data_IF_686097133880
#
_entry.id   IF_686097133880
#
_cell.length_a   1.000
_cell.length_b   1.000
_cell.length_c   1.000
_cell.angle_alpha   90.00
_cell.angle_beta   90.00
_cell.angle_gamma   90.00
#
_symmetry.space_group_name_H-M   'P 1'
#
loop_
_entity.id
_entity.type
_entity.pdbx_description
1 polymer ?
#
# COMPACT_ATOMS: atom_id res chain seq x y z
N UNK A 1 -30.33 -13.67 -15.66
CA UNK A 1 -29.45 -12.92 -16.33
C UNK A 1 -29.05 -11.69 -16.07
N UNK A 2 -30.20 -10.62 -16.11
CA UNK A 2 -30.37 -9.22 -15.42
C UNK A 2 -29.34 -9.10 -13.94
N UNK A 3 -29.53 -10.18 -13.06
CA UNK A 3 -29.07 -10.23 -11.85
C UNK A 3 -27.56 -10.48 -11.45
N UNK A 4 -27.21 -10.73 -11.95
CA UNK A 4 -25.79 -11.11 -12.42
C UNK A 4 -25.05 -10.00 -12.54
N UNK A 5 -25.50 -9.21 -14.02
CA UNK A 5 -24.81 -7.88 -14.30
C UNK A 5 -25.11 -6.83 -13.18
N UNK A 6 -26.15 -6.84 -12.72
CA UNK A 6 -26.45 -6.27 -10.93
C UNK A 6 -24.90 -6.13 -9.80
N UNK A 7 -25.34 -7.49 -9.80
CA UNK A 7 -23.79 -7.81 -9.02
C UNK A 7 -22.56 -7.34 -9.54
N UNK A 8 -22.48 -7.90 -10.45
CA UNK A 8 -21.20 -7.38 -11.66
C UNK A 8 -20.96 -5.66 -11.66
N UNK A 9 -21.79 -5.08 -11.93
CA UNK A 9 -22.03 -3.54 -11.98
C UNK A 9 -21.52 -2.94 -10.43
N UNK A 10 -22.66 -3.77 -9.36
CA UNK A 10 -22.17 -3.06 -8.03
C UNK A 10 -20.86 -3.76 -7.89
N UNK A 11 -20.19 -4.45 -7.74
CA UNK A 11 -18.72 -4.85 -7.59
C UNK A 11 -18.25 -4.48 -8.48
N UNK A 12 -18.06 -3.67 -9.72
CA UNK A 12 -17.20 -3.05 -10.48
C UNK A 12 -17.65 -1.57 -9.71
N UNK A 13 -18.62 -0.63 -9.61
CA UNK A 13 -18.58 0.01 -8.76
C UNK A 13 -17.92 0.24 -7.45
N UNK A 14 -18.01 -0.58 -6.35
CA UNK A 14 -17.21 -1.07 -5.41
C UNK A 14 -15.97 -0.67 -5.93
N UNK A 15 -15.18 -1.76 -6.58
CA UNK A 15 -13.96 -2.14 -7.36
C UNK A 15 -13.74 -0.57 -7.76
N UNK A 16 -14.55 0.18 -8.44
CA UNK A 16 -14.14 1.90 -9.09
C UNK A 16 -13.97 2.60 -7.92
N UNK A 17 -14.85 2.34 -6.99
CA UNK A 17 -14.55 3.56 -5.71
C UNK A 17 -13.44 3.07 -4.58
N UNK A 18 -12.85 1.55 -4.86
CA UNK A 18 -12.03 1.30 -3.82
C UNK A 18 -10.52 1.40 -5.23
N UNK A 19 -10.50 1.17 -6.58
CA UNK A 19 -9.18 1.45 -7.09
C UNK A 19 -9.26 2.73 -7.35
N UNK A 20 -10.26 3.64 -6.92
CA UNK A 20 -9.89 5.12 -6.94
C UNK A 20 -8.67 5.53 -5.77
N UNK A 21 -8.39 4.15 -5.05
CA UNK A 21 -7.08 3.89 -4.96
C UNK A 21 -6.61 3.25 -5.84
N UNK A 22 -5.71 4.36 -6.83
CA UNK A 22 -4.39 3.85 -7.76
C UNK A 22 -3.84 3.39 -6.19
N UNK A 23 -3.13 2.35 -5.81
CA UNK A 23 -1.74 2.65 -5.16
C UNK A 23 -1.06 3.99 -5.90
N UNK A 24 -1.38 5.03 -5.65
CA UNK A 24 -0.47 5.96 -5.94
C UNK A 24 1.41 5.52 -5.53
N UNK A 25 1.76 4.90 -6.60
CA UNK A 25 3.62 5.14 -5.88
C UNK A 25 3.92 6.70 -5.75
N UNK A 26 4.50 7.09 -4.43
CA UNK A 26 5.54 8.35 -4.46
C UNK A 26 5.35 8.34 -6.15
N UNK A 27 5.36 9.76 -6.48
CA UNK A 27 6.21 10.21 -7.82
C UNK A 27 7.51 10.38 -7.50
N UNK A 28 8.55 10.03 -7.90
CA UNK A 28 10.13 10.34 -7.92
C UNK A 28 10.17 11.85 -8.10
N UNK A 29 11.30 12.43 -7.65
CA UNK A 29 11.67 13.93 -7.30
C UNK A 29 13.17 14.06 -7.19
N UNK A 30 13.57 15.12 -8.13
CA UNK A 30 14.93 15.58 -8.37
C UNK A 30 15.09 16.62 -7.82
N UNK A 31 16.16 16.78 -6.70
CA UNK A 31 16.58 18.05 -6.22
C UNK A 31 18.38 18.03 -6.69
N UNK A 32 18.55 19.21 -7.54
CA UNK A 32 20.05 19.29 -7.76
C UNK A 32 20.76 21.28 -7.63
N UNK A 33 21.83 21.18 -7.71
CA UNK A 33 22.65 22.09 -7.26
C UNK A 33 24.41 21.82 -7.53
N UNK A 34 24.74 23.20 -8.22
CA UNK A 34 26.17 23.18 -8.27
C UNK A 34 26.67 23.49 -6.97
N UNK A 35 28.13 22.89 -7.05
CA UNK A 35 28.94 22.49 -6.14
C UNK A 35 29.23 24.26 -5.58
N UNK A 36 30.04 25.23 -7.08
CA UNK A 36 29.94 26.23 -7.17
C UNK A 36 28.86 27.29 -6.82
N UNK A 37 27.40 26.77 -6.43
CA UNK A 37 26.27 27.60 -6.14
C UNK A 37 26.38 28.42 -4.77
N UNK A 38 26.34 29.67 -4.64
CA UNK A 38 26.56 30.49 -3.73
C UNK A 38 25.80 29.97 -2.12
N UNK A 39 24.24 29.13 -2.07
CA UNK A 39 23.93 29.01 -0.85
C UNK A 39 24.75 27.83 -0.32
N UNK A 40 25.08 27.04 -1.00
CA UNK A 40 25.99 25.68 -0.41
C UNK A 40 25.40 24.72 -0.04
N UNK A 41 23.56 24.80 -0.12
CA UNK A 41 23.06 24.10 0.31
C UNK A 41 21.72 23.53 -0.26
N UNK A 42 21.63 22.51 -0.45
CA UNK A 42 20.91 21.71 -1.80
C UNK A 42 19.20 21.41 -0.40
N UNK A 43 18.24 21.52 -0.67
CA UNK A 43 17.22 22.01 -0.35
C UNK A 43 16.24 20.56 -0.46
N UNK A 44 15.72 19.70 0.22
CA UNK A 44 14.70 18.47 -0.01
C UNK A 44 13.56 19.04 0.64
N UNK A 45 12.00 19.29 -0.21
CA UNK A 45 11.04 19.55 0.18
C UNK A 45 10.31 18.55 -0.30
N UNK A 46 8.97 18.06 0.72
CA UNK A 46 7.75 17.47 0.95
C UNK A 46 6.44 18.26 1.73
N UNK A 47 5.23 17.80 1.50
CA UNK A 47 4.25 18.49 1.59
C UNK A 47 4.09 18.21 3.13
N UNK A 48 3.68 18.92 3.91
CA UNK A 48 3.27 18.72 5.75
C UNK A 48 2.39 16.99 5.03
N UNK A 49 3.47 16.54 6.08
CA UNK A 49 1.90 15.02 6.76
C UNK A 49 3.23 14.03 5.33
N UNK A 50 4.36 14.38 4.89
CA UNK A 50 5.23 13.08 3.96
C UNK A 50 6.87 13.22 4.62
N UNK A 51 7.04 12.09 4.07
CA UNK A 51 8.74 11.59 4.93
C UNK A 51 9.79 11.85 3.71
N UNK A 52 10.93 11.94 3.53
CA UNK A 52 11.49 12.14 2.59
C UNK A 52 12.23 10.90 2.55
N UNK A 53 11.92 9.74 1.48
CA UNK A 53 12.58 8.87 1.38
C UNK A 53 13.74 9.09 0.17
N UNK A 54 15.14 8.99 0.31
CA UNK A 54 16.07 9.55 -0.67
C UNK A 54 16.83 7.88 -1.42
N UNK A 55 16.20 7.95 -2.98
CA UNK A 55 16.30 6.73 -3.71
C UNK A 55 18.04 6.68 -4.05
N UNK A 56 18.53 7.51 -4.45
CA UNK A 56 19.94 7.53 -4.96
C UNK A 56 20.53 8.86 -5.28
N UNK A 57 21.69 8.81 -4.73
CA UNK A 57 22.67 10.47 -4.68
C UNK A 57 24.02 10.24 -6.16
N UNK A 58 23.65 11.19 -6.46
CA UNK A 58 24.56 11.68 -7.87
C UNK A 58 25.37 12.45 -7.96
N UNK A 59 26.92 12.17 -7.18
CA UNK A 59 27.73 13.41 -7.17
C UNK A 59 28.29 13.24 -9.49
N UNK A 60 28.09 14.39 -10.30
CA UNK A 60 27.94 14.24 -11.63
C UNK A 60 28.94 15.52 -11.79
N UNK A 61 29.81 15.31 -12.99
CA UNK A 61 30.62 16.11 -14.76
C UNK A 61 29.91 16.50 -15.39
N UNK A 62 28.91 17.62 -15.38
CA UNK A 62 28.51 18.38 -16.79
C UNK A 62 29.45 18.99 -17.35
N UNK A 63 29.92 18.42 -18.53
CA UNK A 63 31.04 19.17 -19.75
C UNK A 63 29.91 20.75 -20.02
N UNK A 64 28.37 20.70 -20.28
CA UNK A 64 27.89 21.84 -20.31
C UNK A 64 27.64 22.72 -19.04
N UNK A 65 27.86 22.11 -18.08
CA UNK A 65 27.97 23.59 -16.78
C UNK A 65 26.58 22.99 -16.37
N UNK A 66 25.64 22.52 -16.47
CA UNK A 66 24.19 21.96 -16.21
C UNK A 66 24.42 21.44 -14.59
N UNK A 67 23.74 21.95 -13.53
CA UNK A 67 23.77 21.42 -12.27
C UNK A 67 22.46 20.31 -12.14
N UNK A 68 22.22 19.44 -13.30
CA UNK A 68 21.35 18.40 -13.00
C UNK A 68 21.98 17.03 -13.80
N UNK A 69 21.62 16.30 -13.35
CA UNK A 69 21.81 14.47 -14.24
C UNK A 69 21.33 14.79 -15.67
N UNK A 70 22.27 14.43 -16.28
CA UNK A 70 21.90 14.47 -17.92
C UNK A 70 22.70 12.83 -18.30
N UNK A 71 21.89 12.75 -19.30
CA UNK A 71 22.76 11.04 -19.83
C UNK A 71 23.23 10.79 -20.55
N UNK A 72 24.60 10.30 -20.38
CA UNK A 72 25.98 10.76 -20.96
C UNK A 72 27.28 11.79 -19.96
N UNK A 73 26.54 12.18 -18.59
CA UNK A 73 27.39 12.50 -17.17
C UNK A 73 27.91 11.83 -16.76
N UNK A 74 29.40 11.86 -16.54
CA UNK A 74 29.95 11.23 -16.02
C UNK A 74 30.24 11.22 -14.67
N UNK A 75 29.51 10.13 -13.74
CA UNK A 75 29.01 10.38 -12.45
C UNK A 75 29.53 9.16 -11.73
N UNK A 76 29.46 9.67 -10.13
CA UNK A 76 29.04 8.07 -8.93
C UNK A 76 28.18 8.31 -8.06
N UNK A 77 27.70 7.33 -8.10
CA UNK A 77 26.43 7.51 -7.30
C UNK A 77 27.23 6.84 -5.46
N UNK A 78 26.47 6.78 -4.84
CA UNK A 78 26.19 7.29 -3.24
C UNK A 78 25.11 6.66 -2.54
N UNK A 79 25.17 5.56 -1.91
CA UNK A 79 23.88 5.06 -1.07
C UNK A 79 24.62 5.47 0.49
N UNK A 80 25.32 6.29 0.75
CA UNK A 80 26.04 7.11 1.89
C UNK A 80 24.62 7.18 2.65
N UNK A 81 24.74 7.26 4.16
CA UNK A 81 23.82 7.19 4.83
C UNK A 81 23.17 8.95 5.19
N UNK A 82 22.38 9.72 4.88
CA UNK A 82 21.50 10.91 4.62
C UNK A 82 21.16 11.53 6.01
N UNK A 83 21.13 12.18 6.44
CA UNK A 83 20.36 13.28 7.72
C UNK A 83 19.17 13.30 7.14
N UNK A 84 18.15 13.71 5.98
CA UNK A 84 17.62 14.24 5.76
C UNK A 84 16.36 12.86 5.39
N UNK A 85 16.69 11.74 5.92
CA UNK A 85 15.68 10.48 5.75
C UNK A 85 14.31 10.74 6.50
N UNK A 86 13.18 10.62 6.38
CA UNK A 86 11.80 10.80 6.96
C UNK A 86 11.78 12.47 7.45
N UNK A 87 12.47 12.96 6.99
CA UNK A 87 12.14 14.54 7.32
C UNK A 87 11.28 15.14 5.96
N UNK A 88 10.57 16.14 6.33
CA UNK A 88 9.27 16.40 5.47
C UNK A 88 10.33 18.35 4.96
N UNK A 89 11.27 18.44 5.53
CA UNK A 89 11.77 19.65 4.74
C UNK A 89 13.41 19.00 5.29
N UNK A 90 14.33 19.35 4.56
CA UNK A 90 16.22 19.36 4.96
C UNK A 90 16.79 19.88 4.21
N UNK A 91 18.12 20.33 4.82
CA UNK A 91 19.02 21.17 3.93
C UNK A 91 20.07 20.15 4.29
N UNK A 92 20.60 19.77 2.83
CA UNK A 92 22.28 19.11 2.76
C UNK A 92 23.20 19.88 2.66
N UNK A 93 24.29 20.62 3.63
CA UNK A 93 25.24 21.00 3.04
C UNK A 93 26.01 20.43 2.49
N UNK A 94 26.77 21.38 1.44
CA UNK A 94 27.80 21.07 0.16
C UNK A 94 29.31 21.46 1.22
N UNK A 95 30.12 20.64 0.60
CA UNK A 95 31.26 20.90 0.76
C UNK A 95 31.95 22.12 0.43
N UNK A 96 32.81 23.51 1.64
CA UNK A 96 33.23 24.49 1.17
C UNK A 96 34.24 24.44 0.41
N UNK A 97 34.00 24.79 -1.64
CA UNK A 97 34.44 24.42 -2.68
C UNK A 97 34.17 24.47 -3.60
N UNK A 98 34.35 24.60 -5.49
CA UNK A 98 33.51 24.74 -6.43
C UNK A 98 33.35 23.18 -6.84
N UNK A 99 34.24 22.64 -6.18
CA UNK A 99 33.71 20.78 -6.26
C UNK A 99 33.39 19.95 -5.49
N UNK A 100 32.62 18.64 -5.75
CA UNK A 100 31.92 17.42 -4.75
C UNK A 100 33.54 16.35 -4.67
N UNK A 101 32.33 15.21 -5.07
CA UNK A 101 33.71 13.99 -4.79
C UNK A 101 34.62 13.85 -6.19
N UNK A 102 35.48 13.21 -5.94
CA UNK A 102 36.36 12.85 -6.87
C UNK A 102 35.66 11.59 -7.36
N UNK A 103 35.60 11.61 -8.81
CA UNK A 103 35.21 10.38 -9.96
C UNK A 103 35.93 9.99 -10.87
N UNK A 104 36.71 8.30 -10.06
CA UNK A 104 37.71 8.07 -10.23
C UNK A 104 38.16 7.68 -11.74
N UNK A 105 37.06 7.06 -12.53
CA UNK A 105 36.90 6.82 -14.26
C UNK A 105 37.54 8.31 -15.05
N UNK A 106 36.89 9.10 -14.33
CA UNK A 106 36.87 10.13 -15.23
C UNK A 106 38.08 11.07 -14.70
N UNK A 107 38.80 10.83 -13.82
CA UNK A 107 39.99 11.62 -13.35
C UNK A 107 39.55 13.05 -13.11
N UNK A 108 38.72 13.52 -12.51
CA UNK A 108 37.81 14.92 -12.33
C UNK A 108 36.80 14.96 -10.85
N UNK A 109 36.79 15.62 -10.27
CA UNK A 109 35.89 15.95 -9.52
C UNK A 109 34.46 16.20 -10.17
N UNK A 110 33.22 16.05 -9.00
CA UNK A 110 32.28 15.96 -9.91
C UNK A 110 32.06 17.91 -9.70
N UNK A 111 31.21 18.47 -10.76
CA UNK A 111 30.62 19.62 -10.47
C UNK A 111 29.26 19.96 -10.21
N UNK A 112 28.48 19.19 -9.95
CA UNK A 112 27.26 19.03 -9.20
C UNK A 112 26.89 17.80 -8.48
N UNK A 113 25.76 18.05 -7.68
CA UNK A 113 25.17 16.89 -6.84
C UNK A 113 23.31 16.77 -7.14
N UNK A 114 23.17 15.89 -7.30
CA UNK A 114 21.69 15.85 -7.62
C UNK A 114 20.89 14.45 -7.21
N UNK A 115 20.18 14.68 -6.02
CA UNK A 115 19.22 13.66 -5.44
C UNK A 115 17.86 13.48 -5.85
N UNK A 116 17.84 12.09 -5.89
CA UNK A 116 16.80 11.74 -6.35
C UNK A 116 15.75 11.20 -5.17
N UNK A 117 14.97 11.51 -4.73
CA UNK A 117 14.00 11.50 -4.10
C UNK A 117 12.67 11.21 -3.84
N UNK A 118 11.34 10.39 -3.41
CA UNK A 118 10.29 10.41 -3.05
C UNK A 118 9.62 10.95 -1.94
N UNK A 119 8.30 11.55 -1.98
CA UNK A 119 7.88 12.00 -0.75
C UNK A 119 6.90 10.63 0.02
N UNK A 120 6.77 10.11 0.98
CA UNK A 120 6.39 8.95 1.74
C UNK A 120 4.79 10.02 2.24
N UNK A 121 3.82 9.92 2.17
CA UNK A 121 2.31 9.90 3.30
C UNK A 121 2.61 9.07 4.58
N UNK A 122 2.91 10.12 5.77
CA UNK A 122 2.99 9.24 6.76
C UNK A 122 2.23 8.56 7.12
N UNK A 123 0.39 8.74 6.65
CA UNK A 123 -0.65 7.53 6.52
C UNK A 123 -0.69 6.28 5.93
N UNK A 124 0.47 6.36 4.76
CA UNK A 124 1.13 4.76 4.46
C UNK A 124 1.84 4.45 5.25
N UNK A 125 2.52 4.40 6.38
CA UNK A 125 3.31 4.25 7.34
C UNK A 125 2.33 4.03 8.70
N UNK A 126 3.06 2.95 9.26
CA UNK A 126 2.00 1.91 10.66
C UNK A 126 3.22 2.28 11.81
N UNK A 127 2.94 2.95 12.98
CA UNK A 127 3.76 2.99 13.89
C UNK A 127 3.79 1.53 14.70
N UNK A 128 4.85 0.99 15.01
CA UNK A 128 4.99 0.07 15.61
C UNK A 128 4.42 -0.35 16.54
N UNK A 129 3.67 0.78 17.70
CA UNK A 129 3.57 1.07 18.66
C UNK A 129 1.44 1.19 18.36
N UNK A 130 0.76 1.28 17.62
CA UNK A 130 -0.01 1.43 17.74
C UNK A 130 -1.14 0.51 18.22
N UNK A 131 -1.26 0.92 19.13
CA UNK A 131 -1.99 0.23 19.48
C UNK A 131 -3.61 -1.00 19.08
N UNK A 132 -4.01 0.22 17.83
CA UNK A 132 -4.99 -0.69 17.29
C UNK A 132 -4.50 -1.44 16.06
N UNK A 133 -2.80 -1.32 15.87
CA UNK A 133 -3.00 -2.41 14.63
C UNK A 133 -1.45 -3.17 15.00
N UNK A 134 -1.48 -4.19 15.96
CA UNK A 134 -1.18 -5.20 16.47
C UNK A 134 -0.49 -5.99 15.28
N UNK A 135 -1.86 -6.39 13.85
CA UNK A 135 -1.15 -7.01 12.79
C UNK A 135 -1.58 -6.48 11.70
N UNK A 136 -0.71 -6.67 10.22
CA UNK A 136 -0.53 -6.12 8.97
C UNK A 136 -1.13 -7.56 7.93
N UNK A 137 -2.66 -7.54 7.20
CA UNK A 137 -2.08 -8.60 6.63
C UNK A 137 -2.09 -7.61 4.56
N UNK A 138 -1.19 -6.94 4.60
CA UNK A 138 -0.67 -6.26 3.57
C UNK A 138 0.58 -7.11 2.83
N UNK A 139 0.81 -6.67 1.41
CA UNK A 139 2.16 -7.37 0.55
C UNK A 139 2.69 -6.32 0.53
N UNK A 140 3.08 -4.90 0.78
CA UNK A 140 3.79 -4.23 1.47
C UNK A 140 3.60 -3.23 2.40
N UNK A 141 4.68 -2.57 2.77
CA UNK A 141 4.67 -1.16 3.76
C UNK A 141 5.47 -0.64 4.36
N UNK A 142 5.62 0.51 5.05
CA UNK A 142 5.96 1.01 5.95
C UNK A 142 5.55 1.00 7.53
N UNK A 143 6.65 0.99 8.00
CA UNK A 143 7.02 0.81 9.66
C UNK A 143 7.71 1.58 10.18
N UNK A 144 6.88 2.54 11.28
CA UNK A 144 7.93 3.23 12.03
C UNK A 144 7.69 3.52 13.20
N UNK A 145 8.83 3.60 14.19
CA UNK A 145 8.72 4.24 15.23
C UNK A 145 7.65 5.28 15.68
N UNK A 146 7.29 5.45 17.37
CA UNK A 146 6.42 6.64 17.32
C UNK A 146 7.25 7.70 17.56
N UNK A 147 6.56 8.92 16.80
CA UNK A 147 7.61 10.24 16.85
C UNK A 147 8.58 10.41 15.76
N UNK A 148 8.67 9.33 15.05
CA UNK A 148 9.59 9.04 13.93
C UNK A 148 8.97 10.49 12.77
N UNK A 149 10.63 11.31 12.87
CA UNK A 149 11.77 10.82 12.84
C UNK A 149 12.58 11.93 14.21
N UNK A 150 11.48 11.79 14.68
CA UNK A 150 11.74 12.72 16.16
C UNK A 150 12.27 11.34 17.12
N UNK A 151 12.78 12.10 18.24
CA UNK A 151 12.96 10.81 18.95
C UNK A 151 12.14 10.30 19.57
N UNK A 152 12.35 8.24 19.43
CA UNK A 152 11.40 7.11 20.27
C UNK A 152 11.15 7.71 22.02
N UNK A 153 9.47 7.47 22.38
CA UNK A 153 9.99 7.55 23.49
C UNK A 153 10.68 6.67 24.32
N UNK A 154 10.96 6.72 25.39
CA UNK A 154 11.49 5.83 26.53
C UNK A 154 10.62 4.62 26.76
N UNK A 155 11.01 3.83 27.26
CA UNK A 155 9.83 2.33 27.87
C UNK A 155 8.80 1.84 27.20
N UNK A 156 9.15 1.69 26.04
CA UNK A 156 8.51 0.93 24.37
C UNK A 156 8.53 -0.62 24.89
N UNK A 157 8.11 -1.54 24.68
CA UNK A 157 7.49 -3.05 24.31
C UNK A 157 6.34 -3.04 23.00
N UNK A 158 6.56 -3.03 22.21
CA UNK A 158 5.58 -3.34 20.63
C UNK A 158 6.13 -4.15 20.04
N UNK A 159 4.99 -5.24 19.36
CA UNK A 159 4.64 -5.76 19.01
C UNK A 159 4.08 -6.15 17.39
N UNK A 160 4.24 -6.15 16.65
CA UNK A 160 3.76 -6.03 14.98
C UNK A 160 3.93 -7.34 14.45
N UNK A 161 2.98 -8.14 14.02
CA UNK A 161 2.75 -9.24 12.86
C UNK A 161 3.02 -8.93 11.49
N UNK A 162 3.67 -9.38 10.58
CA UNK A 162 2.99 -9.12 9.10
C UNK A 162 3.28 -10.56 8.51
N UNK A 163 1.53 -10.07 7.69
CA UNK A 163 1.58 -11.74 7.01
C UNK A 163 1.08 -11.06 5.74
N UNK A 164 2.07 -11.86 4.69
CA UNK A 164 1.83 -11.55 3.14
C UNK A 164 1.32 -13.01 2.79
N UNK A 165 0.29 -13.15 1.30
CA UNK A 165 -0.61 -14.45 1.43
C UNK A 165 0.62 -15.81 1.66
N UNK A 166 0.10 -16.82 1.74
CA UNK A 166 0.83 -18.12 1.42
C UNK A 166 2.11 -18.55 0.23
N UNK A 167 3.03 -19.42 0.95
CA UNK A 167 3.96 -19.19 -0.25
C UNK A 167 4.99 -18.17 -0.42
N UNK A 168 4.79 -17.29 -0.28
CA UNK A 168 5.19 -16.11 -0.30
C UNK A 168 6.53 -16.05 0.68
N UNK A 169 7.53 -15.33 0.77
CA UNK A 169 8.19 -14.86 2.00
C UNK A 169 8.34 -13.45 2.05
N UNK A 170 8.91 -12.41 2.80
CA UNK A 170 9.29 -11.09 3.41
C UNK A 170 10.10 -10.77 3.59
N UNK A 171 10.71 -9.94 2.90
CA UNK A 171 11.96 -9.00 2.71
C UNK A 171 11.54 -7.92 3.88
N UNK A 172 12.77 -7.43 4.43
CA UNK A 172 12.53 -6.50 5.63
C UNK A 172 13.69 -5.39 5.36
N UNK A 173 13.47 -4.45 4.78
CA UNK A 173 15.12 -3.13 4.77
C UNK A 173 14.62 -2.64 5.65
N UNK A 174 15.69 -2.18 6.50
CA UNK A 174 15.95 -0.80 6.97
C UNK A 174 16.04 0.18 6.44
N UNK A 175 14.93 1.61 6.26
CA UNK A 175 15.15 2.14 5.25
C UNK A 175 16.05 3.57 6.09
N UNK A 176 15.50 4.01 7.17
CA UNK A 176 16.73 4.70 8.09
C UNK A 176 16.46 3.61 9.98
N UNK A 177 16.92 2.69 10.59
CA UNK A 177 17.20 2.32 11.80
C UNK A 177 18.32 3.17 12.76
N UNK A 178 18.28 3.91 13.52
CA UNK A 178 18.90 4.58 14.72
C UNK A 178 18.28 4.46 15.97
N UNK A 179 18.60 3.38 16.45
CA UNK A 179 18.40 3.17 17.93
C UNK A 179 19.42 2.97 18.65
N UNK A 180 19.59 2.97 20.21
CA UNK A 180 20.79 3.14 20.76
C UNK A 180 22.06 2.01 20.47
N UNK A 181 22.91 2.46 20.64
CA UNK A 181 24.45 1.55 20.51
C UNK A 181 24.21 0.17 21.42
N UNK A 182 24.82 -0.69 21.17
CA UNK A 182 25.22 -1.48 22.31
C UNK A 182 26.11 -1.18 23.77
N UNK A 183 25.83 -1.22 24.14
CA UNK A 183 27.12 -1.01 25.62
C UNK A 183 27.62 -2.06 25.86
N UNK A 184 29.09 -2.56 25.22
CA UNK A 184 29.26 -4.23 24.99
C UNK A 184 28.83 -4.83 24.28
N UNK A 185 28.24 -5.96 24.43
CA UNK A 185 27.20 -7.17 24.59
C UNK A 185 26.26 -6.69 24.36
N UNK A 186 25.85 -5.92 24.91
CA UNK A 186 24.43 -5.38 25.14
C UNK A 186 23.37 -4.46 24.79
N UNK A 187 22.48 -4.97 24.13
CA UNK A 187 21.42 -3.50 23.27
C UNK A 187 20.41 -3.67 24.25
N UNK A 188 20.56 -2.11 24.78
CA UNK A 188 19.42 -1.44 25.79
C UNK A 188 18.27 -1.49 25.10
N UNK A 189 18.63 -0.44 24.22
CA UNK A 189 17.15 -0.67 23.09
C UNK A 189 17.52 -1.57 21.58
N UNK A 190 16.34 -2.28 21.41
CA UNK A 190 15.79 -3.73 20.38
C UNK A 190 15.03 -3.39 19.68
N UNK A 191 15.66 -3.47 18.19
CA UNK A 191 14.59 -4.39 17.40
C UNK A 191 14.65 -5.97 16.97
N UNK A 192 14.21 -6.58 18.16
CA UNK A 192 14.08 -8.24 17.84
C UNK A 192 12.91 -8.32 16.61
N UNK A 193 13.40 -9.11 15.42
CA UNK A 193 12.76 -9.71 14.29
C UNK A 193 12.82 -11.02 14.27
N UNK A 194 11.43 -11.98 13.85
CA UNK A 194 11.49 -13.09 13.71
C UNK A 194 10.61 -13.93 12.92
N UNK A 195 10.68 -14.53 12.19
CA UNK A 195 9.99 -15.61 11.52
C UNK A 195 9.25 -17.43 12.37
N UNK A 196 9.07 -16.77 13.47
CA UNK A 196 9.16 -18.53 14.60
C UNK A 196 10.38 -19.55 14.21
N UNK A 197 10.99 -19.56 13.07
CA UNK A 197 11.92 -20.52 12.88
C UNK A 197 13.13 -20.14 13.08
N UNK A 198 13.85 -18.72 12.70
CA UNK A 198 14.69 -17.57 12.92
C UNK A 198 14.68 -16.42 13.71
N UNK A 199 15.33 -15.95 14.25
CA UNK A 199 15.55 -14.75 14.89
C UNK A 199 16.84 -13.32 15.08
N UNK A 200 16.78 -12.52 15.02
CA UNK A 200 17.68 -11.49 14.61
C UNK A 200 17.56 -10.62 15.70
N UNK A 201 18.16 -9.62 16.75
CA UNK A 201 17.99 -9.00 17.74
C UNK A 201 19.47 -7.45 16.73
N UNK A 202 18.77 -6.61 16.91
CA UNK A 202 19.48 -5.05 15.99
C UNK A 202 19.39 -3.78 17.13
N UNK A 203 20.31 -3.35 17.19
CA UNK A 203 20.58 -1.93 17.74
C UNK A 203 21.60 -1.36 16.93
N UNK A 204 21.74 0.05 17.30
CA UNK A 204 22.54 1.31 16.57
C UNK A 204 21.81 1.26 15.23
N UNK A 205 22.60 1.82 13.87
CA UNK A 205 22.42 2.09 12.90
C UNK A 205 22.66 1.91 11.94
N UNK A 206 21.74 1.36 11.43
CA UNK A 206 21.40 0.70 9.56
C UNK A 206 20.70 2.00 8.93
N UNK A 207 21.23 2.14 7.60
CA UNK A 207 20.22 2.56 6.52
C UNK A 207 20.71 1.74 5.06
N UNK A 208 19.53 2.01 4.45
CA UNK A 208 19.19 1.21 3.35
C UNK A 208 19.55 -0.36 3.20
N UNK A 209 19.42 -1.15 4.47
CA UNK A 209 20.12 -2.19 4.29
C UNK A 209 18.77 -3.64 4.64
N UNK A 210 19.04 -4.57 3.84
CA UNK A 210 17.86 -5.80 3.95
C UNK A 210 18.46 -6.35 5.52
N UNK A 211 17.63 -6.14 6.06
CA UNK A 211 18.06 -6.52 7.64
C UNK A 211 17.61 -8.16 8.26
N UNK A 212 16.06 -8.32 7.51
CA UNK A 212 15.89 -9.36 7.27
C UNK A 212 14.77 -10.91 6.39
N UNK A 213 15.13 -11.58 6.02
CA UNK A 213 14.17 -12.69 5.19
C UNK A 213 13.54 -13.74 5.31
N UNK A 214 12.16 -13.86 5.61
CA UNK A 214 11.77 -14.58 6.63
C UNK A 214 12.01 -16.00 5.68
N UNK A 215 11.30 -17.49 6.46
CA UNK A 215 11.40 -18.81 5.69
C UNK A 215 9.98 -18.44 5.04
N UNK A 216 9.10 -18.29 5.58
CA UNK A 216 7.41 -18.21 5.85
C UNK A 216 6.81 -16.99 4.86
N UNK A 217 5.38 -17.31 5.25
CA UNK A 217 4.51 -15.61 5.11
C UNK A 217 3.98 -14.76 5.96
N UNK A 218 4.92 -14.86 7.45
CA UNK A 218 4.97 -14.62 8.47
C UNK A 218 6.61 -13.47 9.13
N UNK A 219 6.26 -12.44 9.70
CA UNK A 219 7.26 -11.75 9.85
C UNK A 219 6.74 -11.31 11.54
N UNK A 220 7.50 -10.93 12.60
CA UNK A 220 6.88 -11.09 13.97
C UNK A 220 7.82 -9.72 14.12
N UNK A 221 7.72 -8.67 14.24
CA UNK A 221 8.62 -7.67 14.77
C UNK A 221 8.54 -7.13 16.22
N UNK A 222 9.28 -6.74 16.98
CA UNK A 222 9.29 -6.56 18.60
C UNK A 222 10.45 -5.39 18.80
N UNK A 223 9.78 -4.13 18.96
CA UNK A 223 10.64 -2.87 19.48
C UNK A 223 10.48 -2.56 20.74
N UNK A 224 11.95 -2.21 21.69
CA UNK A 224 11.45 -2.35 22.68
C UNK A 224 12.75 -1.04 23.10
N UNK A 225 12.43 0.10 23.66
CA UNK A 225 13.01 0.98 24.49
C UNK A 225 13.14 1.25 26.17
N UNK A 226 14.70 1.17 26.36
CA UNK A 226 14.80 1.11 28.06
C UNK A 226 14.30 2.54 28.20
N UNK A 227 15.16 3.00 29.58
CA UNK A 227 14.70 4.67 30.43
C UNK A 227 15.45 5.52 29.26
N UNK A 228 16.56 5.31 29.11
CA UNK A 228 16.94 6.20 28.33
C UNK A 228 17.78 6.08 27.15
N UNK A 229 17.06 6.39 26.28
CA UNK A 229 16.92 6.11 24.53
C UNK A 229 17.76 6.73 23.58
N UNK A 230 18.76 7.47 24.46
CA UNK A 230 20.02 7.94 23.80
C UNK A 230 19.70 9.14 23.13
N UNK A 231 18.11 9.66 22.90
CA UNK A 231 17.79 10.89 21.90
C UNK A 231 18.00 10.33 20.41
N UNK A 232 17.73 9.09 20.10
CA UNK A 232 17.90 8.69 18.88
C UNK A 232 16.80 8.67 18.17
N UNK A 233 16.31 8.91 16.60
CA UNK A 233 15.25 9.00 15.83
C UNK A 233 14.43 7.63 15.84
N UNK A 234 14.94 6.64 16.17
CA UNK A 234 14.15 5.55 15.82
C UNK A 234 14.48 4.41 14.57
N UNK A 235 13.08 4.09 14.02
CA UNK A 235 12.97 2.76 13.22
C UNK A 235 11.74 3.87 11.88
N UNK A 236 12.26 3.45 10.74
CA UNK A 236 11.88 3.21 9.66
C UNK A 236 12.18 2.51 8.57
N UNK A 237 11.01 1.33 8.25
CA UNK A 237 11.18 0.29 8.07
C UNK A 237 10.44 0.18 6.51
N UNK A 238 10.56 -0.80 5.61
CA UNK A 238 10.31 -1.43 4.49
C UNK A 238 9.73 -2.53 4.23
N UNK A 239 8.85 -3.33 4.23
CA UNK A 239 8.42 -4.50 3.88
C UNK A 239 8.00 -4.84 2.71
N UNK A 240 8.31 -6.14 1.94
CA UNK A 240 7.54 -6.59 0.90
C UNK A 240 7.62 -7.83 0.50
N UNK A 241 6.58 -8.27 0.03
CA UNK A 241 6.77 -9.95 -0.28
C UNK A 241 7.40 -10.31 -1.53
N UNK A 242 7.88 -11.45 -1.24
CA UNK A 242 8.74 -11.92 -2.37
C UNK A 242 8.48 -13.46 -2.33
N UNK A 243 7.85 -13.98 -3.72
CA UNK A 243 7.85 -13.43 -5.06
C UNK A 243 6.93 -12.78 -5.28
N UNK A 244 7.39 -11.84 -6.23
CA UNK A 244 5.86 -10.64 -6.19
C UNK A 244 4.86 -12.17 -6.84
N UNK A 245 3.66 -11.80 -6.36
CA UNK A 245 2.19 -12.58 -7.23
C UNK A 245 2.47 -11.94 -8.76
N UNK A 246 2.34 -13.08 -9.79
CA UNK A 246 2.48 -12.50 -10.89
C UNK A 246 0.23 -12.14 -10.78
N UNK A 247 0.63 -10.71 -11.64
CA UNK A 247 -0.53 -9.88 -11.39
C UNK A 247 -1.22 -10.95 -13.12
N UNK A 248 -2.07 -11.24 -12.87
CA UNK A 248 -2.82 -11.82 -14.43
C UNK A 248 -2.39 -10.67 -15.35
N UNK A 249 -1.75 -11.24 -16.11
CA UNK A 249 -1.21 -10.47 -17.24
C UNK A 249 -3.06 -10.27 -17.87
N UNK A 250 -3.56 -9.67 -18.98
CA UNK A 250 -4.57 -9.70 -19.46
C UNK A 250 -4.06 -10.56 -20.56
N UNK A 251 -5.44 -11.84 -20.97
CA UNK A 251 -5.00 -12.43 -21.68
C UNK A 251 -4.78 -12.24 -23.19
N UNK A 252 -3.63 -11.64 -23.46
CA UNK A 252 -3.04 -11.09 -25.09
C UNK A 252 -2.91 -11.99 -25.81
N UNK A 253 -4.02 -12.48 -26.60
CA UNK A 253 -3.75 -13.67 -27.77
C UNK A 253 -3.78 -15.34 -27.94
N UNK A 254 -5.15 -15.34 -27.70
CA UNK A 254 -5.26 -16.68 -28.33
C UNK A 254 -4.16 -17.58 -28.85
N UNK A 255 -3.57 -18.32 -28.68
CA UNK A 255 -2.38 -18.69 -30.49
C UNK A 255 -3.59 -19.29 -30.80
N UNK A 256 -3.96 -18.54 -32.15
CA UNK A 256 -4.46 -19.48 -33.72
C UNK A 256 -4.05 -20.50 -34.10
N UNK A 257 -4.19 -21.44 -33.53
CA UNK A 257 -3.73 -23.27 -34.30
C UNK A 257 -4.89 -22.94 -35.14
N UNK A 258 -3.63 -22.85 -36.27
CA UNK A 258 -4.35 -22.93 -37.83
C UNK A 258 -4.72 -24.59 -37.83
N UNK A 259 -6.07 -24.74 -37.87
CA UNK A 259 -6.34 -26.06 -38.38
C UNK A 259 -6.15 -26.21 -40.22
N UNK A 260 -5.94 -27.70 -40.27
CA UNK A 260 -5.70 -27.79 -42.16
C UNK A 260 -6.93 -27.79 -42.27
N UNK A 261 -7.13 -27.57 -43.79
CA UNK A 261 -8.45 -27.15 -44.40
C UNK A 261 -9.25 -28.74 -44.61
N UNK A 262 -10.89 -28.92 -44.92
CA UNK A 262 -11.59 -29.52 -45.41
C UNK A 262 -11.90 -31.04 -45.33
N UNK A 263 -13.24 -30.92 -44.22
CA UNK A 263 -13.87 -32.18 -44.67
C UNK A 263 -15.72 -31.84 -44.63
N UNK A 264 -15.77 -31.85 -45.51
CA UNK A 264 -17.25 -31.29 -46.45
C UNK A 264 -18.47 -32.20 -45.07
N UNK A 265 -19.48 -31.23 -45.26
CA UNK A 265 -20.23 -31.45 -44.20
C UNK A 265 -21.30 -32.16 -44.70
N UNK A 266 -22.21 -33.58 -44.94
CA UNK A 266 -23.44 -34.34 -45.56
C UNK A 266 -24.50 -33.38 -44.72
N UNK A 267 -25.10 -33.35 -45.27
CA UNK A 267 -26.65 -32.55 -44.92
C UNK A 267 -27.73 -33.37 -45.11
N UNK A 268 -28.04 -33.70 -43.29
CA UNK A 268 -29.39 -34.07 -42.99
C UNK A 268 -29.62 -33.88 -41.38
N UNK A 269 -30.31 -32.49 -41.62
CA UNK A 269 -31.97 -31.97 -41.05
C UNK A 269 -31.88 -30.59 -40.65
N UNK A 270 -32.92 -30.13 -41.62
CA UNK A 270 -33.31 -28.79 -41.25
C UNK A 270 -34.21 -28.51 -39.83
N UNK A 271 -34.00 -27.47 -39.40
CA UNK A 271 -34.41 -26.85 -38.11
C UNK A 271 -35.70 -26.48 -38.74
N UNK A 272 -37.10 -27.16 -39.02
CA UNK A 272 -38.33 -26.55 -38.71
C UNK A 272 -38.87 -25.69 -37.61
N UNK A 273 -38.76 -24.13 -37.74
CA UNK A 273 -39.83 -23.84 -37.01
C UNK A 273 -41.02 -23.15 -36.93
N UNK A 274 -41.59 -24.09 -36.78
CA UNK A 274 -43.53 -23.58 -36.78
C UNK A 274 -44.14 -23.17 -35.38
N UNK A 275 -44.01 -22.07 -35.46
CA UNK A 275 -44.83 -21.40 -34.22
C UNK A 275 -46.37 -21.79 -34.23
N UNK A 276 -46.90 -22.71 -33.17
CA UNK A 276 -48.04 -22.00 -32.48
C UNK A 276 -48.12 -21.74 -31.06
N UNK A 277 -49.10 -21.04 -30.55
CA UNK A 277 -49.50 -20.60 -29.13
C UNK A 277 -49.26 -21.79 -28.11
N UNK A 278 -48.93 -21.12 -27.20
CA UNK A 278 -49.21 -21.62 -25.64
C UNK A 278 -47.97 -22.57 -24.88
N UNK A 279 -46.89 -21.71 -24.07
CA UNK A 279 -45.84 -21.87 -23.70
C UNK A 279 -46.11 -23.44 -22.68
N UNK A 280 -45.52 -24.72 -23.66
CA UNK A 280 -44.59 -25.42 -22.06
C UNK A 280 -44.04 -26.43 -23.20
N UNK A 281 -42.43 -25.79 -22.78
CA UNK A 281 -41.92 -27.60 -22.88
C UNK A 281 -41.07 -27.24 -21.75
N UNK A 282 -40.66 -28.85 -21.44
CA UNK A 282 -40.15 -29.23 -20.06
C UNK A 282 -38.91 -29.32 -20.36
N UNK A 283 -37.45 -28.87 -19.74
CA UNK A 283 -36.15 -29.29 -20.00
C UNK A 283 -36.21 -29.95 -18.70
N UNK A 284 -35.45 -31.18 -18.62
CA UNK A 284 -35.29 -32.78 -17.52
C UNK A 284 -33.39 -31.94 -18.02
N UNK A 285 -32.41 -32.18 -16.47
CA UNK A 285 -31.37 -32.15 -16.61
C UNK A 285 -31.33 -33.10 -15.31
N UNK A 286 -30.18 -33.73 -15.25
CA UNK A 286 -30.01 -34.53 -13.72
C UNK A 286 -28.85 -33.82 -12.87
N UNK A 287 -29.12 -34.32 -11.76
CA UNK A 287 -28.11 -33.73 -10.86
C UNK A 287 -26.55 -34.16 -10.53
N UNK A 288 -25.73 -33.64 -10.87
CA UNK A 288 -24.20 -34.00 -10.08
C UNK A 288 -23.95 -33.07 -9.21
N UNK A 289 -23.92 -33.41 -7.83
CA UNK A 289 -23.31 -33.47 -6.54
C UNK A 289 -22.28 -32.23 -6.58
N UNK A 290 -22.43 -31.09 -5.93
CA UNK A 290 -21.52 -30.54 -4.84
C UNK A 290 -22.37 -28.85 -4.46
N UNK A 291 -23.27 -29.24 -4.03
CA UNK A 291 -23.91 -27.71 -3.53
C UNK A 291 -25.18 -28.16 -1.76
N UNK A 292 -24.15 -28.76 -1.01
CA UNK A 292 -24.65 -29.08 0.28
C UNK A 292 -23.70 -28.63 1.57
N UNK A 293 -22.75 -27.87 0.78
CA UNK A 293 -21.87 -27.00 2.16
C UNK A 293 -21.72 -25.36 1.87
N UNK A 294 -22.81 -25.11 1.04
CA UNK A 294 -22.65 -23.36 1.15
C UNK A 294 -24.33 -22.99 1.13
N UNK A 295 -24.82 -23.81 2.22
CA UNK A 295 -26.07 -23.10 3.04
C UNK A 295 -26.49 -23.27 4.11
N UNK A 296 -25.26 -23.24 4.80
CA UNK A 296 -25.18 -23.55 5.92
C UNK A 296 -24.16 -22.28 6.72
N UNK A 297 -23.92 -21.27 6.06
CA UNK A 297 -23.02 -19.96 6.63
C UNK A 297 -23.55 -18.33 6.55
N UNK A 298 -25.01 -18.69 6.28
CA UNK A 298 -25.58 -17.52 6.16
C UNK A 298 -26.95 -17.94 6.89
N UNK A 299 -28.01 -17.22 8.00
CA UNK A 299 -27.80 -15.40 8.02
C UNK A 299 -27.90 -15.73 9.27
N UNK A 300 -26.34 -15.39 10.12
CA UNK A 300 -26.31 -14.54 11.49
C UNK A 300 -25.37 -13.36 11.84
N UNK A 301 -23.96 -13.51 10.23
CA UNK A 301 -23.45 -12.35 10.81
C UNK A 301 -23.67 -10.84 10.14
N UNK A 302 -24.85 -11.40 9.24
CA UNK A 302 -25.01 -9.62 8.73
C UNK A 302 -25.89 -8.82 9.24
N UNK A 303 -26.28 -9.02 10.61
CA UNK A 303 -27.17 -8.10 11.33
C UNK A 303 -26.61 -7.53 12.30
N UNK A 304 -25.58 -7.92 12.53
CA UNK A 304 -24.67 -7.39 13.85
C UNK A 304 -23.49 -6.30 14.14
N UNK A 305 -22.98 -6.84 12.29
CA UNK A 305 -22.15 -5.53 11.97
C UNK A 305 -22.89 -3.94 11.19
N UNK A 306 -24.26 -4.66 10.61
CA UNK A 306 -24.41 -3.38 10.14
C UNK A 306 -25.08 -2.30 11.21
N UNK A 307 -25.65 -2.92 12.33
CA UNK A 307 -26.15 -1.82 14.00
C UNK A 307 -24.65 -1.39 13.90
N UNK A 308 -23.43 -2.01 14.24
CA UNK A 308 -22.19 -1.21 14.65
C UNK A 308 -21.89 -0.43 13.96
N UNK A 309 -21.67 -0.46 12.62
CA UNK A 309 -21.39 0.78 11.11
C UNK A 309 -22.45 1.82 11.38
N UNK A 310 -23.55 1.68 11.77
CA UNK A 310 -25.26 2.76 12.11
C UNK A 310 -24.80 3.61 12.88
N UNK A 311 -24.00 2.63 14.18
CA UNK A 311 -23.98 3.60 15.76
C UNK A 311 -22.60 4.40 15.55
N UNK A 312 -21.29 3.66 14.45
CA UNK A 312 -19.61 4.32 14.19
C UNK A 312 -20.33 5.58 13.09
N UNK A 313 -21.34 5.73 12.13
CA UNK A 313 -21.98 6.74 11.25
C UNK A 313 -22.64 7.84 12.04
N UNK A 314 -23.13 7.79 13.34
CA UNK A 314 -23.61 8.33 13.97
C UNK A 314 -22.78 9.45 14.40
N UNK A 315 -21.74 8.77 15.25
CA UNK A 315 -21.09 9.23 15.92
C UNK A 315 -19.99 10.45 15.60
N UNK A 316 -19.90 10.67 14.46
CA UNK A 316 -18.62 11.27 13.42
C UNK A 316 -19.80 12.74 13.05
N UNK A 317 -21.54 12.80 13.09
CA UNK A 317 -21.94 14.01 13.34
C UNK A 317 -21.32 15.31 14.29
N UNK A 318 -20.85 15.57 15.28
CA UNK A 318 -20.30 16.54 15.85
C UNK A 318 -19.03 17.10 15.60
N UNK A 319 -18.06 16.78 14.77
CA UNK A 319 -16.64 16.90 14.43
C UNK A 319 -16.85 18.41 13.69
N UNK A 320 -17.26 19.46 14.73
CA UNK A 320 -17.09 20.82 13.82
C UNK A 320 -15.33 21.25 14.15
N UNK A 321 -14.86 21.41 13.18
CA UNK A 321 -13.64 22.12 13.35
C UNK A 321 -13.34 23.79 13.64
N UNK A 322 -13.21 23.54 14.52
CA UNK A 322 -12.86 25.80 14.68
C UNK A 322 -12.23 26.34 13.30
N UNK A 323 -13.14 27.77 13.38
CA UNK A 323 -13.12 27.89 12.37
C UNK A 323 -11.47 28.89 12.85
N UNK A 324 -10.31 28.67 12.51
CA UNK A 324 -8.84 29.17 12.41
C UNK A 324 -7.75 28.94 11.68
N UNK A 325 -7.81 27.63 11.53
CA UNK A 325 -6.60 27.10 10.85
C UNK A 325 -6.35 27.20 8.99
N UNK A 326 -6.85 27.15 8.72
CA UNK A 326 -7.13 27.03 7.14
C UNK A 326 -7.81 28.30 6.10
N UNK A 327 -6.95 28.69 5.31
CA UNK A 327 -7.13 29.64 3.98
C UNK A 327 -8.98 28.91 3.65
N UNK A 328 -9.42 30.24 3.57
CA UNK A 328 -11.10 30.00 3.12
C UNK A 328 -11.24 29.23 1.63
N UNK A 329 -10.21 29.32 0.59
CA UNK A 329 -10.17 28.41 -0.25
C UNK A 329 -9.94 26.77 -0.24
N UNK A 330 -8.74 26.53 0.90
CA UNK A 330 -9.09 25.17 1.51
C UNK A 330 -9.70 24.56 1.96
N UNK A 331 -10.48 25.56 2.85
CA UNK A 331 -11.76 25.45 3.55
C UNK A 331 -13.10 24.34 2.22
N UNK A 332 -12.56 25.58 1.17
CA UNK A 332 -14.00 24.97 0.26
C UNK A 332 -13.92 23.76 -0.37
N UNK A 333 -12.56 23.94 -0.69
CA UNK A 333 -12.12 22.48 -1.83
C UNK A 333 -12.45 21.00 -0.18
N UNK A 334 -12.24 21.23 0.73
CA UNK A 334 -12.19 19.97 2.07
C UNK A 334 -13.23 19.73 1.69
N UNK A 335 -14.71 20.82 2.10
CA UNK A 335 -16.24 20.76 2.05
C UNK A 335 -16.63 19.97 0.82
N UNK A 336 -16.34 20.55 -0.76
CA UNK A 336 -16.76 20.05 -1.65
C UNK A 336 -16.13 18.57 -1.70
N UNK A 337 -15.29 18.01 -1.51
CA UNK A 337 -14.71 16.54 -1.10
C UNK A 337 -15.28 15.90 -0.33
N UNK A 338 -15.81 16.51 0.97
CA UNK A 338 -17.22 15.85 2.11
C UNK A 338 -18.00 15.51 1.57
N UNK A 339 -18.65 16.34 0.59
CA UNK A 339 -20.41 16.41 0.00
C UNK A 339 -19.99 15.42 -1.45
N UNK A 340 -18.64 15.15 -1.49
CA UNK A 340 -18.98 13.69 -2.52
C UNK A 340 -18.79 12.68 -2.36
N UNK A 341 -18.03 12.56 -1.13
CA UNK A 341 -17.58 11.35 -0.30
C UNK A 341 -19.30 11.00 0.65
N UNK A 342 -20.11 12.01 0.86
CA UNK A 342 -21.10 11.87 1.40
C UNK A 342 -22.16 11.50 0.65
N UNK A 343 -22.06 12.15 -0.64
CA UNK A 343 -23.10 11.58 -1.65
C UNK A 343 -23.05 10.21 -1.95
N UNK A 344 -21.29 9.38 -2.20
CA UNK A 344 -21.08 8.17 -2.25
C UNK A 344 -21.81 7.22 -1.06
N UNK A 345 -20.95 7.52 0.11
CA UNK A 345 -21.81 7.06 1.49
C UNK A 345 -23.09 6.82 1.45
N UNK A 346 -24.14 7.85 0.94
CA UNK A 346 -25.70 7.83 0.78
C UNK A 346 -26.30 6.78 -0.30
N UNK A 347 -25.40 6.94 -1.83
CA UNK A 347 -25.70 5.80 -2.44
C UNK A 347 -25.26 4.63 -2.06
N UNK A 348 -24.46 3.82 -1.74
CA UNK A 348 -24.51 2.69 -0.86
C UNK A 348 -25.06 2.26 0.18
N UNK A 349 -25.26 3.19 1.10
CA UNK A 349 -26.56 3.17 2.28
C UNK A 349 -27.93 2.48 1.42
N UNK A 350 -28.45 3.61 0.43
CA UNK A 350 -29.37 3.10 -0.43
C UNK A 350 -29.48 1.78 -1.28
N UNK A 351 -28.07 1.66 -1.77
CA UNK A 351 -28.27 0.30 -2.50
C UNK A 351 -28.25 -1.10 -1.59
N UNK A 352 -27.59 -1.11 -0.47
CA UNK A 352 -27.87 -1.44 0.93
C UNK A 352 -29.13 -1.87 1.32
N UNK A 353 -29.87 -0.89 1.73
CA UNK A 353 -31.14 -0.70 1.65
C UNK A 353 -31.81 -1.58 0.97
N UNK A 354 -32.04 -1.35 -0.40
CA UNK A 354 -32.64 -1.98 -1.49
C UNK A 354 -32.03 -3.44 -1.56
N UNK A 355 -31.38 -3.95 -1.44
CA UNK A 355 -31.14 -5.23 -1.25
C UNK A 355 -31.03 -5.96 -0.16
N UNK A 356 -31.46 -5.16 1.25
CA UNK A 356 -31.69 -5.86 2.38
C UNK A 356 -33.47 -5.84 2.07
N UNK A 357 -34.23 -5.08 1.64
CA UNK A 357 -35.74 -5.33 1.27
C UNK A 357 -35.95 -5.76 0.21
N UNK A 358 -35.05 -6.29 -0.47
CA UNK A 358 -35.28 -7.36 -1.46
C UNK A 358 -35.31 -9.06 -1.32
N UNK A 359 -34.55 -9.34 -0.15
CA UNK A 359 -34.24 -10.12 0.58
C UNK A 359 -35.53 -10.81 1.79
N UNK A 360 -35.83 -9.49 2.01
CA UNK A 360 -36.95 -9.43 3.14
C UNK A 360 -38.60 -9.94 2.27
N UNK A 361 -38.34 -9.19 0.84
CA UNK A 361 -39.26 -9.76 0.35
C UNK A 361 -39.43 -11.44 -0.81
N UNK A 362 -37.95 -11.75 -0.64
CA UNK A 362 -37.65 -13.15 -1.45
C UNK A 362 -38.46 -14.66 0.24
N UNK A 363 -38.08 -13.55 1.41
CA UNK A 363 -38.59 -14.70 2.49
C UNK A 363 -40.44 -14.97 2.75
N UNK A 364 -41.08 -14.21 1.93
CA UNK A 364 -42.29 -14.20 2.33
C UNK A 364 -43.21 -15.09 1.18
N UNK A 365 -42.25 -16.25 0.21
CA UNK A 365 -43.89 -16.86 -0.10
C UNK A 365 -42.50 -18.29 0.23
N UNK A 366 -42.85 -18.72 1.24
CA UNK A 366 -43.23 -20.25 1.21
C UNK A 366 -43.88 -21.04 1.63
N UNK A 367 -44.90 -21.39 0.39
CA UNK A 367 -45.63 -22.15 1.04
C UNK A 367 -45.72 -23.58 1.91
N UNK A 368 -46.64 -23.39 3.12
CA UNK A 368 -46.52 -24.75 3.78
C UNK A 368 -46.54 -25.64 3.43
N UNK A 369 -45.04 -26.00 3.69
CA UNK A 369 -44.99 -28.03 3.48
C UNK A 369 -45.13 -28.67 4.92
N UNK A 370 -46.77 -29.43 4.51
CA UNK A 370 -47.46 -30.16 5.28
C UNK A 370 -46.33 -31.22 5.76
N UNK A 371 -46.39 -31.55 6.98
CA UNK A 371 -45.60 -32.83 7.50
C UNK A 371 -46.54 -33.81 7.60
N UNK A 372 -46.02 -35.09 6.97
CA UNK A 372 -46.73 -36.37 7.56
C UNK A 372 -45.13 -37.20 7.03
#
# INVERSE_FOLDING_TARGET
MKNLQSLQTAFAVMVMCITGYKETMAEPRNASICFAHPSNILNLTCSIGSMIRINKIIYGLSASGKCNYTEGDCHVTEDTPYSCVGQSHCGINLPSGDYGRYIPHCKQYSNYIQVEYECIPVDWSVDICDEHKDKLFTQNGYIHSPRYPSNYPSNKDCELHIIVNPGQKIKLLALDLHIQDANGSDCEDTLYIHDNLRGSTLCGSRQNDLIFTTMANELILRFKSGVNNGRRKGLWLYFEAFPPMETTQNPTSIPTTRMPPSARPNPKNDVILTSTSRNQMKVSVKPTTNSKLLSSLLPSFATTELKHSQKFLMQQEEATIPAGLLSKRHQRKYTQSWKKVRRCLKRIFNTLKETAKMFETMGKDVPDIDLD
#
